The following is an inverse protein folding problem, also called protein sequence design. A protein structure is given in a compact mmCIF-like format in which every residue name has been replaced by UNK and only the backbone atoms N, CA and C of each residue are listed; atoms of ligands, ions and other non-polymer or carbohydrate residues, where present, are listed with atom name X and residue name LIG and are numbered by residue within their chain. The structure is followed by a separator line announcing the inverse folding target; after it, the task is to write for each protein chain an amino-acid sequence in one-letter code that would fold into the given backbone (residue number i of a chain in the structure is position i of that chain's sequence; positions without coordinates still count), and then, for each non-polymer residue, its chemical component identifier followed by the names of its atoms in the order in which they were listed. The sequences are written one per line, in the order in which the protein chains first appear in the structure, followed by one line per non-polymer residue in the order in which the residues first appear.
data_IF_817571958293
#
_entry.id   IF_817571958293
#
_cell.length_a   1.000
_cell.length_b   1.000
_cell.length_c   1.000
_cell.angle_alpha   90.00
_cell.angle_beta   90.00
_cell.angle_gamma   90.00
#
_symmetry.space_group_name_H-M   'P 1'
#
loop_
_entity.id
_entity.type
_entity.pdbx_description
1 polymer ?
#
# COMPACT_ATOMS: atom_id res chain seq x y z
N UNK A 1 -8.24 19.95 -18.40
CA UNK A 1 -9.44 20.55 -17.62
C UNK A 1 -10.00 19.49 -17.58
N UNK A 2 -10.28 18.55 -16.03
CA UNK A 2 -11.28 17.89 -15.75
C UNK A 2 -12.70 19.14 -15.77
N UNK A 3 -13.86 18.26 -15.51
CA UNK A 3 -14.91 19.20 -15.83
C UNK A 3 -14.93 19.78 -14.04
N UNK A 4 -15.40 21.35 -13.81
CA UNK A 4 -16.21 21.34 -12.65
C UNK A 4 -17.18 20.88 -11.86
N UNK A 5 -17.16 19.19 -11.75
CA UNK A 5 -17.93 18.46 -10.74
C UNK A 5 -17.08 18.66 -9.39
N UNK A 6 -17.76 19.11 -8.73
CA UNK A 6 -17.54 18.85 -7.11
C UNK A 6 -16.61 17.64 -6.74
N UNK A 7 -15.18 18.08 -6.00
CA UNK A 7 -14.58 16.78 -5.82
C UNK A 7 -14.99 15.31 -5.40
N UNK A 8 -16.40 15.59 -4.32
CA UNK A 8 -17.20 14.65 -4.13
C UNK A 8 -18.18 13.97 -5.12
N UNK A 9 -18.89 14.23 -5.76
CA UNK A 9 -19.41 13.88 -7.23
C UNK A 9 -18.81 13.90 -7.88
N UNK A 10 -17.10 13.73 -8.34
CA UNK A 10 -16.51 13.18 -9.28
C UNK A 10 -16.03 11.96 -9.07
N UNK A 11 -15.60 12.19 -7.67
CA UNK A 11 -15.15 10.68 -6.99
C UNK A 11 -16.34 9.48 -7.05
N UNK A 12 -17.34 10.10 -6.45
CA UNK A 12 -18.60 9.14 -6.68
C UNK A 12 -19.03 8.57 -8.30
N UNK A 13 -18.72 9.19 -9.13
CA UNK A 13 -18.81 8.92 -10.51
C UNK A 13 -17.53 7.72 -11.40
N UNK A 14 -16.33 8.33 -10.76
CA UNK A 14 -14.98 7.66 -11.33
C UNK A 14 -14.58 6.41 -9.80
N UNK A 15 -15.04 6.22 -9.24
CA UNK A 15 -14.41 5.39 -7.84
C UNK A 15 -15.28 4.51 -7.74
N UNK A 16 -15.28 3.19 -8.51
CA UNK A 16 -15.90 1.68 -7.49
C UNK A 16 -16.42 1.60 -6.56
N UNK A 17 -15.31 1.95 -5.88
CA UNK A 17 -15.26 1.39 -3.93
C UNK A 17 -16.34 2.62 -3.33
N UNK A 18 -16.57 3.97 -4.19
CA UNK A 18 -17.23 4.65 -3.49
C UNK A 18 -18.44 4.28 -3.98
N UNK A 19 -18.99 3.95 -5.45
CA UNK A 19 -20.11 3.97 -5.81
C UNK A 19 -20.71 2.36 -5.03
N UNK A 20 -19.67 1.20 -4.50
CA UNK A 20 -20.19 0.59 -4.12
C UNK A 20 -20.75 0.83 -2.64
N UNK A 21 -19.90 1.39 -1.99
CA UNK A 21 -20.54 1.86 -0.42
C UNK A 21 -21.39 2.38 -0.03
N UNK A 22 -21.91 3.56 -1.35
CA UNK A 22 -22.77 4.26 -1.18
C UNK A 22 -24.51 3.26 -2.23
N UNK A 23 -23.97 2.97 -2.39
CA UNK A 23 -25.75 1.91 -2.92
C UNK A 23 -25.19 1.11 -2.84
N UNK A 24 -24.90 -0.32 -2.74
CA UNK A 24 -24.90 -1.23 -2.01
C UNK A 24 -25.14 -1.66 -0.70
N UNK A 25 -24.00 -0.72 -0.02
CA UNK A 25 -24.14 -0.45 1.45
C UNK A 25 -24.71 0.51 2.23
N UNK A 26 -25.23 1.92 1.51
CA UNK A 26 -26.14 2.44 1.93
C UNK A 26 -25.47 3.42 2.75
N UNK A 27 -23.88 3.75 2.52
CA UNK A 27 -22.83 4.52 3.31
C UNK A 27 -22.43 5.57 2.27
N UNK A 28 -23.29 7.06 2.63
CA UNK A 28 -22.82 8.01 1.88
C UNK A 28 -21.71 8.43 2.64
N UNK A 29 -20.05 7.93 2.64
CA UNK A 29 -19.28 8.34 2.66
C UNK A 29 -18.66 9.40 1.69
N UNK A 30 -17.35 10.35 2.31
CA UNK A 30 -16.53 10.64 1.94
C UNK A 30 -15.35 10.04 1.91
N UNK A 31 -14.23 10.67 1.46
CA UNK A 31 -12.22 10.27 1.95
C UNK A 31 -12.03 10.98 2.91
N UNK A 32 -12.49 12.22 3.32
CA UNK A 32 -12.32 12.96 3.79
C UNK A 32 -12.91 12.72 5.58
N UNK A 33 -14.14 11.59 5.54
CA UNK A 33 -14.77 11.61 6.77
C UNK A 33 -14.24 11.49 7.89
N UNK A 34 -13.01 10.13 7.64
CA UNK A 34 -11.95 10.73 9.21
C UNK A 34 -11.26 12.03 9.43
N UNK A 35 -11.74 13.16 8.79
CA UNK A 35 -11.50 14.25 8.66
C UNK A 35 -9.86 14.39 8.72
N UNK A 36 -9.61 13.47 7.76
CA UNK A 36 -8.32 13.75 7.20
C UNK A 36 -7.78 13.67 6.05
N UNK A 37 -6.81 15.02 5.70
CA UNK A 37 -6.51 14.74 4.09
C UNK A 37 -6.02 13.64 3.51
N UNK A 38 -6.05 13.36 2.42
CA UNK A 38 -5.15 12.22 1.54
C UNK A 38 -4.21 11.88 1.92
N UNK A 39 -3.50 13.00 2.11
CA UNK A 39 -1.65 13.41 2.02
C UNK A 39 -1.53 13.46 3.90
N UNK A 40 -2.60 13.33 4.70
CA UNK A 40 -2.21 13.40 6.24
C UNK A 40 -1.05 12.50 6.80
N UNK A 41 -0.51 12.73 7.08
CA UNK A 41 0.63 11.77 8.34
C UNK A 41 -0.24 11.63 9.82
N UNK A 42 -1.20 12.71 10.12
CA UNK A 42 -1.73 11.98 11.52
C UNK A 42 -2.57 10.76 10.90
N UNK A 43 -2.38 10.29 11.92
CA UNK A 43 -3.11 8.32 12.70
C UNK A 43 -4.45 8.63 13.19
N UNK A 44 -5.46 8.31 12.63
CA UNK A 44 -7.10 8.11 12.82
C UNK A 44 -7.78 6.72 12.21
N UNK A 45 -7.64 6.06 13.19
CA UNK A 45 -8.52 4.70 12.93
C UNK A 45 -9.72 4.59 12.15
N UNK A 46 -9.67 3.63 11.19
CA UNK A 46 -10.83 3.61 10.39
C UNK A 46 -12.14 3.54 11.08
N UNK A 47 -13.41 4.58 11.21
CA UNK A 47 -14.61 4.96 11.54
C UNK A 47 -15.46 3.80 11.30
N UNK A 48 -15.76 2.95 10.45
CA UNK A 48 -16.50 2.11 9.70
C UNK A 48 -16.22 0.15 10.39
N UNK A 49 -17.24 -0.69 9.77
CA UNK A 49 -16.57 -1.47 10.40
C UNK A 49 -15.54 -2.00 9.53
N UNK A 50 -14.48 -3.19 9.52
CA UNK A 50 -13.48 -3.43 8.99
C UNK A 50 -13.99 -3.77 7.45
N UNK A 51 -15.32 -4.51 7.33
CA UNK A 51 -15.03 -5.38 6.04
C UNK A 51 -15.64 -4.14 4.81
N UNK A 52 -15.96 -2.83 5.13
CA UNK A 52 -15.52 -1.38 4.37
C UNK A 52 -14.65 -0.63 3.86
N UNK A 53 -13.37 -1.26 4.33
CA UNK A 53 -12.30 -0.61 4.09
C UNK A 53 -12.13 -0.96 2.93
N UNK A 54 -11.11 0.29 2.23
CA UNK A 54 -11.13 -0.17 1.10
C UNK A 54 -10.00 -1.41 0.66
N UNK A 55 -9.04 -1.56 1.46
CA UNK A 55 -8.51 -2.85 1.36
C UNK A 55 -9.08 -4.08 1.50
N UNK A 56 -10.18 -4.43 2.43
CA UNK A 56 -10.69 -5.23 2.37
C UNK A 56 -11.71 -5.57 1.03
N UNK A 57 -12.55 -4.41 0.60
CA UNK A 57 -13.24 -4.44 -0.41
C UNK A 57 -12.33 -4.94 -1.86
N UNK A 58 -10.63 -4.25 -1.90
CA UNK A 58 -9.88 -4.56 -3.19
C UNK A 58 -9.66 -6.10 -2.79
N UNK A 59 -9.58 -6.89 -1.97
CA UNK A 59 -9.41 -8.35 -1.62
C UNK A 59 -10.69 -8.87 -2.09
N UNK A 60 -12.00 -8.43 -1.77
CA UNK A 60 -12.94 -8.97 -2.06
C UNK A 60 -13.44 -9.09 -3.63
N UNK A 61 -12.43 -8.40 -4.59
CA UNK A 61 -12.85 -7.83 -5.89
C UNK A 61 -11.85 -8.91 -6.39
N UNK A 62 -11.12 -9.24 -5.97
CA UNK A 62 -9.86 -10.03 -6.38
C UNK A 62 -10.40 -11.45 -6.06
N UNK A 63 -10.53 -11.51 -4.78
CA UNK A 63 -11.34 -13.09 -5.05
C UNK A 63 -12.62 -13.77 -5.80
N UNK A 64 -13.63 -12.29 -5.89
CA UNK A 64 -14.54 -12.37 -6.70
C UNK A 64 -14.11 -12.90 -8.43
N UNK A 65 -13.18 -12.16 -8.63
CA UNK A 65 -12.39 -12.61 -9.97
C UNK A 65 -12.06 -13.72 -10.10
N UNK A 66 -11.02 -14.32 -9.37
CA UNK A 66 -10.96 -15.85 -9.11
C UNK A 66 -11.92 -16.57 -9.03
N UNK A 67 -13.14 -16.40 -8.23
CA UNK A 67 -14.27 -17.48 -8.55
C UNK A 67 -14.91 -17.60 -9.86
N UNK A 68 -14.89 -16.18 -10.59
CA UNK A 68 -15.85 -15.67 -11.87
C UNK A 68 -15.07 -16.07 -13.26
N UNK A 69 -13.57 -16.42 -12.94
CA UNK A 69 -12.67 -16.35 -14.15
C UNK A 69 -12.79 -17.41 -15.21
N UNK A 70 -12.83 -16.98 -16.06
CA UNK A 70 -12.81 -18.54 -17.54
C UNK A 70 -11.73 -19.31 -17.10
N UNK A 71 -12.25 -20.66 -16.18
CA UNK A 71 -11.02 -21.89 -15.93
C UNK A 71 -10.20 -21.78 -16.88
N UNK A 72 -10.23 -22.03 -17.99
CA UNK A 72 -9.60 -22.55 -19.29
C UNK A 72 -8.83 -21.59 -19.76
N UNK A 73 -8.80 -20.02 -19.64
CA UNK A 73 -8.22 -19.03 -19.37
C UNK A 73 -6.81 -19.23 -18.68
N UNK A 74 -5.75 -18.48 -19.22
CA UNK A 74 -4.49 -17.89 -18.16
C UNK A 74 -5.20 -16.54 -18.10
N UNK A 75 -4.60 -15.99 -16.44
CA UNK A 75 -5.25 -14.80 -16.18
C UNK A 75 -3.86 -13.70 -15.98
N UNK A 76 -4.00 -12.13 -16.16
CA UNK A 76 -3.02 -11.10 -15.05
C UNK A 76 -4.13 -10.66 -14.18
N UNK A 77 -3.83 -10.93 -12.88
CA UNK A 77 -4.23 -9.81 -11.92
C UNK A 77 -3.15 -8.93 -11.46
N UNK A 78 -3.36 -7.21 -11.29
CA UNK A 78 -2.90 -6.89 -10.82
C UNK A 78 -3.62 -6.36 -9.19
N UNK A 79 -3.42 -6.41 -8.31
CA UNK A 79 -4.22 -6.52 -7.19
C UNK A 79 -3.16 -5.29 -6.31
N UNK A 80 -4.07 -4.00 -6.38
CA UNK A 80 -3.04 -2.91 -5.59
C UNK A 80 -4.12 -2.28 -4.32
N UNK A 81 -3.18 -2.37 -3.50
CA UNK A 81 -3.75 -1.60 -2.26
C UNK A 81 -2.95 0.16 -2.40
N UNK A 82 -4.08 0.38 -1.51
CA UNK A 82 -3.73 2.15 -1.54
C UNK A 82 -3.09 2.81 0.02
N UNK A 83 -3.09 1.46 0.65
CA UNK A 83 -2.47 1.58 2.42
C UNK A 83 -1.26 0.87 1.76
N UNK A 84 -0.08 1.13 3.02
CA UNK A 84 -0.15 1.83 3.53
C UNK A 84 0.16 3.72 3.52
N UNK A 85 -0.63 3.87 2.37
CA UNK A 85 0.16 5.04 1.76
C UNK A 85 -1.02 6.16 2.72
N UNK A 86 -0.76 7.24 3.12
CA UNK A 86 -1.09 8.41 3.95
C UNK A 86 -3.02 8.70 3.22
N UNK A 87 -4.06 8.92 4.20
CA UNK A 87 -3.98 8.94 5.60
C UNK A 87 -3.59 7.62 6.49
N UNK A 88 -3.09 7.42 7.46
CA UNK A 88 -2.78 6.45 7.99
C UNK A 88 -3.93 6.43 8.96
N UNK A 89 -5.06 5.32 8.32
CA UNK A 89 -6.37 4.99 8.58
C UNK A 89 -7.15 3.61 8.77
N UNK A 90 -5.69 2.80 9.97
CA UNK A 90 -6.17 1.12 9.89
C UNK A 90 -7.23 1.18 10.75
N UNK A 91 -8.13 0.03 10.74
CA UNK A 91 -9.07 -0.39 11.48
C UNK A 91 -8.49 -0.60 12.95
N UNK A 92 -9.28 -0.52 14.26
CA UNK A 92 -8.78 0.04 15.52
C UNK A 92 -8.00 -1.09 15.83
N UNK A 93 -8.49 -2.47 15.67
CA UNK A 93 -7.74 -3.43 16.33
C UNK A 93 -6.12 -3.44 16.16
N UNK A 94 -6.18 -3.31 14.23
CA UNK A 94 -4.45 -3.48 14.05
C UNK A 94 -4.01 -1.94 14.39
N UNK A 95 -4.04 -1.03 15.03
CA UNK A 95 -3.85 0.50 15.63
C UNK A 95 -2.84 -0.22 17.32
N UNK A 96 -4.79 -0.82 18.03
CA UNK A 96 -4.09 -0.76 19.22
C UNK A 96 -2.89 -1.94 19.32
N UNK A 97 -2.39 -2.49 18.66
CA UNK A 97 -1.71 -3.65 18.22
C UNK A 97 0.02 -3.02 18.56
N UNK A 98 -0.22 -1.23 18.18
CA UNK A 98 1.44 -0.68 17.72
C UNK A 98 0.64 0.71 18.57
N UNK A 99 -0.10 1.17 19.18
CA UNK A 99 -0.33 2.43 19.82
C UNK A 99 0.42 2.82 20.59
N UNK A 100 1.02 1.23 21.71
CA UNK A 100 1.24 1.76 22.97
C UNK A 100 2.78 0.61 23.33
N UNK A 101 3.50 0.40 21.62
CA UNK A 101 4.46 -0.14 21.30
C UNK A 101 6.11 0.73 21.41
N UNK A 102 6.66 0.62 22.39
CA UNK A 102 7.94 1.19 21.57
C UNK A 102 8.29 1.14 20.68
N UNK A 103 8.75 2.10 19.37
CA UNK A 103 8.72 1.99 18.30
C UNK A 103 10.61 2.19 17.56
N UNK A 104 11.03 2.28 16.76
CA UNK A 104 12.50 2.64 16.16
C UNK A 104 12.57 4.07 15.79
N UNK A 105 13.35 4.34 16.42
CA UNK A 105 13.12 6.17 16.59
C UNK A 105 13.68 6.62 14.55
N UNK A 106 13.22 7.69 14.77
CA UNK A 106 13.28 8.04 12.91
C UNK A 106 15.04 8.18 13.25
N UNK A 107 15.72 7.35 11.59
CA UNK A 107 16.96 7.97 10.98
C UNK A 107 17.33 9.36 11.36
N UNK A 108 18.08 9.82 11.46
CA UNK A 108 18.72 11.22 11.60
C UNK A 108 20.22 11.23 11.04
N UNK A 109 20.58 11.65 10.18
CA UNK A 109 22.14 11.56 9.68
C UNK A 109 22.73 12.62 10.19
N UNK A 110 24.15 13.27 10.31
CA UNK A 110 24.82 14.77 10.88
C UNK A 110 24.74 15.68 9.94
N UNK A 111 24.06 15.55 8.64
CA UNK A 111 23.76 17.04 7.76
C UNK A 111 22.25 17.32 7.53
N UNK A 112 21.72 16.41 8.72
CA UNK A 112 19.77 17.29 8.87
C UNK A 112 20.18 18.00 9.92
N UNK A 113 19.62 19.79 9.71
CA UNK A 113 19.24 20.39 10.18
C UNK A 113 18.00 20.80 10.90
N UNK A 114 17.47 19.75 11.70
CA UNK A 114 15.97 19.55 12.63
C UNK A 114 15.82 20.93 13.28
N UNK A 115 16.85 21.31 13.29
CA UNK A 115 16.04 22.93 14.74
C UNK A 115 16.04 24.23 13.60
N UNK A 116 16.43 23.70 12.62
CA UNK A 116 16.09 24.57 11.84
C UNK A 116 14.55 24.51 10.93
N UNK A 117 14.34 23.26 10.44
CA UNK A 117 13.14 22.56 10.51
C UNK A 117 12.23 23.34 11.43
N UNK A 118 12.07 23.33 12.67
CA UNK A 118 11.28 23.12 13.78
C UNK A 118 11.22 24.87 13.77
N UNK A 119 12.41 25.52 13.71
CA UNK A 119 12.13 27.07 14.07
C UNK A 119 11.72 27.54 12.78
N UNK A 120 11.56 26.87 11.44
CA UNK A 120 11.10 27.54 10.07
C UNK A 120 9.53 27.16 10.61
N UNK A 121 9.22 26.24 11.36
CA UNK A 121 7.87 26.04 11.31
C UNK A 121 6.88 25.42 10.03
N UNK A 122 7.66 24.65 9.10
CA UNK A 122 7.34 23.97 7.89
C UNK A 122 6.75 22.53 8.11
N UNK A 123 6.00 22.38 9.71
CA UNK A 123 4.86 21.42 9.52
C UNK A 123 4.24 20.89 8.99
N UNK A 124 3.48 21.63 8.07
CA UNK A 124 2.50 21.49 7.22
C UNK A 124 3.01 21.37 5.81
N UNK A 125 4.38 21.37 5.39
CA UNK A 125 4.17 21.16 3.59
C UNK A 125 4.11 19.58 3.15
N UNK A 126 4.41 18.99 1.88
CA UNK A 126 3.77 17.78 1.41
C UNK A 126 5.02 16.70 1.92
N UNK A 127 6.20 17.41 2.18
CA UNK A 127 7.60 16.93 2.46
C UNK A 127 8.10 16.41 3.91
N UNK A 128 7.34 17.56 4.79
CA UNK A 128 7.83 17.57 6.19
C UNK A 128 7.19 16.88 7.54
N UNK A 129 7.74 15.56 7.95
CA UNK A 129 7.04 14.95 9.14
C UNK A 129 6.74 16.15 10.43
N UNK A 130 6.45 15.12 11.29
CA UNK A 130 6.39 15.86 12.90
C UNK A 130 7.30 15.45 13.12
N UNK A 131 8.14 16.18 13.81
CA UNK A 131 9.33 16.44 14.55
C UNK A 131 9.35 16.59 16.72
N UNK A 132 7.44 16.96 16.62
CA UNK A 132 7.04 16.23 17.99
C UNK A 132 7.18 14.26 18.36
N UNK A 133 8.18 13.91 19.22
CA UNK A 133 8.30 12.14 19.26
C UNK A 133 7.05 11.54 19.49
N UNK A 134 6.06 12.35 19.98
CA UNK A 134 4.82 11.55 20.09
C UNK A 134 4.03 11.85 19.38
N UNK A 135 3.83 12.41 18.55
CA UNK A 135 3.49 12.58 17.11
C UNK A 135 4.45 11.49 15.66
N UNK A 136 5.58 11.68 16.43
CA UNK A 136 6.50 10.76 15.27
C UNK A 136 5.65 8.99 15.57
N UNK A 137 5.78 9.18 17.10
CA UNK A 137 5.36 7.89 17.97
C UNK A 137 3.64 7.22 16.76
N UNK A 138 2.95 8.06 16.57
CA UNK A 138 1.07 8.01 16.20
C UNK A 138 1.16 7.57 15.24
N UNK A 139 2.12 8.56 13.88
CA UNK A 139 2.35 8.57 12.45
C UNK A 139 2.83 6.86 12.44
N UNK A 140 4.43 6.57 13.45
CA UNK A 140 4.62 5.45 12.97
C UNK A 140 3.83 3.93 13.09
N UNK A 141 2.71 3.58 14.47
CA UNK A 141 1.72 3.34 14.87
C UNK A 141 0.80 3.30 13.67
N UNK A 142 0.40 4.20 13.11
CA UNK A 142 -0.22 3.76 12.24
C UNK A 142 0.17 3.31 11.31
N UNK A 143 1.19 3.77 10.47
CA UNK A 143 1.71 3.09 9.51
C UNK A 143 1.79 1.42 9.48
N UNK A 144 2.37 0.87 10.62
CA UNK A 144 2.78 -0.29 10.56
C UNK A 144 1.29 -1.13 11.11
N UNK A 145 0.47 -0.16 11.80
CA UNK A 145 -1.14 -0.79 11.63
C UNK A 145 -1.72 -1.09 10.47
N UNK A 146 -1.34 -0.07 9.02
CA UNK A 146 -1.65 -0.17 8.03
C UNK A 146 -1.19 -1.50 7.28
N UNK A 147 -0.13 -1.69 7.41
CA UNK A 147 0.72 -2.72 7.30
C UNK A 147 0.45 -4.10 7.08
N UNK A 148 -0.13 -4.68 8.67
CA UNK A 148 -0.32 -5.48 9.24
C UNK A 148 -1.81 -5.75 8.90
N UNK A 149 -2.58 -4.93 8.41
CA UNK A 149 -3.52 -4.93 8.06
C UNK A 149 -3.95 -5.29 6.70
N UNK A 150 -3.36 -5.20 5.53
CA UNK A 150 -2.83 -5.28 4.32
C UNK A 150 -1.77 -6.66 4.45
N UNK A 151 -0.87 -7.38 5.04
CA UNK A 151 -0.83 -8.65 5.08
C UNK A 151 -1.75 -9.66 5.21
N UNK A 152 -2.50 -8.81 6.08
CA UNK A 152 -3.48 -10.07 6.96
C UNK A 152 -4.36 -10.48 5.43
N UNK A 153 -5.16 -9.24 4.85
CA UNK A 153 -5.75 -9.29 3.28
C UNK A 153 -4.88 -10.10 2.34
N UNK A 154 -3.57 -9.85 2.45
CA UNK A 154 -2.93 -10.82 0.92
C UNK A 154 -2.98 -12.22 1.78
N UNK A 155 -2.79 -12.28 3.22
CA UNK A 155 -3.11 -14.12 3.42
C UNK A 155 -4.21 -14.56 3.24
N UNK A 156 -5.66 -13.56 3.50
CA UNK A 156 -6.69 -13.90 2.90
C UNK A 156 -6.80 -14.34 1.44
N UNK A 157 -5.81 -13.21 0.49
CA UNK A 157 -5.76 -13.69 -1.07
C UNK A 157 -5.47 -14.63 -1.60
N UNK A 158 -4.12 -14.81 -0.59
CA UNK A 158 -3.65 -16.62 -0.82
C UNK A 158 -3.80 -17.75 -0.92
N UNK A 159 -4.68 -17.53 0.31
CA UNK A 159 -5.72 -18.73 0.76
C UNK A 159 -7.17 -18.84 -0.26
N UNK A 160 -7.44 -17.49 -1.04
CA UNK A 160 -8.33 -17.70 -2.35
C UNK A 160 -7.59 -18.59 -3.45
N UNK A 161 -6.15 -18.57 -3.60
CA UNK A 161 -5.68 -19.02 -4.69
C UNK A 161 -5.93 -20.45 -4.08
N UNK A 162 -5.55 -20.44 -3.14
CA UNK A 162 -5.06 -22.66 -2.47
C UNK A 162 -6.49 -22.75 -2.62
N UNK A 163 -7.86 -22.14 -2.37
CA UNK A 163 -9.19 -22.78 -2.55
C UNK A 163 -10.02 -22.86 -4.11
N UNK A 164 -8.87 -22.05 -4.77
CA UNK A 164 -9.34 -22.12 -5.88
C UNK A 164 -8.50 -23.06 -7.15
N UNK A 165 -7.80 -23.91 -6.67
CA UNK A 165 -6.45 -24.66 -6.78
C UNK A 165 -5.79 -24.14 -7.73
N UNK A 166 -4.99 -22.70 -7.60
CA UNK A 166 -4.49 -21.94 -8.33
C UNK A 166 -3.06 -21.88 -7.42
N UNK A 167 -2.78 -21.67 -6.59
CA UNK A 167 -1.48 -21.17 -5.83
C UNK A 167 0.16 -22.05 -6.09
N UNK A 168 -0.08 -23.48 -6.57
CA UNK A 168 1.10 -23.94 -7.58
C UNK A 168 1.04 -23.47 -8.61
N UNK A 169 0.30 -22.52 -9.37
CA UNK A 169 0.44 -22.65 -10.65
C UNK A 169 -0.01 -21.20 -11.08
N UNK A 170 0.56 -20.36 -10.06
CA UNK A 170 0.79 -18.92 -10.08
C UNK A 170 1.71 -18.15 -9.46
N UNK A 171 2.41 -17.19 -10.87
CA UNK A 171 3.94 -16.53 -10.19
C UNK A 171 2.92 -15.48 -9.81
N UNK A 172 3.70 -15.37 -8.11
CA UNK A 172 3.08 -14.00 -7.41
C UNK A 172 3.99 -13.12 -7.36
N UNK A 173 4.31 -12.03 -7.51
CA UNK A 173 5.24 -10.94 -7.41
C UNK A 173 4.62 -9.74 -5.99
N UNK A 174 5.37 -9.65 -5.26
CA UNK A 174 5.30 -8.61 -4.40
C UNK A 174 5.95 -7.79 -4.50
N UNK A 175 5.03 -6.33 -4.17
CA UNK A 175 5.82 -4.60 -5.20
C UNK A 175 5.47 -3.93 -4.12
N UNK A 176 5.92 -2.82 -3.83
CA UNK A 176 5.62 -1.45 -3.70
C UNK A 176 5.79 -0.51 -4.98
N UNK A 177 5.23 0.51 -4.92
CA UNK A 177 6.01 1.72 -6.44
C UNK A 177 6.59 2.43 -5.45
N UNK A 178 6.18 2.67 -3.87
CA UNK A 178 7.47 3.53 -3.59
C UNK A 178 7.30 2.83 -2.14
N UNK A 179 8.44 3.83 -1.12
CA UNK A 179 8.50 3.26 0.95
C UNK A 179 7.99 4.25 1.23
N UNK A 180 8.25 4.69 2.08
CA UNK A 180 7.87 6.12 3.23
C UNK A 180 8.96 5.95 4.19
N UNK A 181 9.26 7.79 4.30
CA UNK A 181 10.52 7.92 5.08
C UNK A 181 9.57 8.05 6.96
N UNK A 182 8.66 7.98 7.00
CA UNK A 182 7.88 8.18 8.67
C UNK A 182 8.78 8.89 9.26
N UNK A 183 8.95 10.28 9.15
CA UNK A 183 10.17 11.03 9.57
C UNK A 183 11.37 10.62 9.56
N UNK A 184 12.19 9.90 8.92
CA UNK A 184 13.20 9.88 9.01
C UNK A 184 14.09 11.05 8.16
N UNK A 185 14.96 11.31 8.95
CA UNK A 185 15.37 13.04 8.41
C UNK A 185 15.01 14.29 8.38
N UNK A 186 13.26 13.81 9.48
CA UNK A 186 12.31 14.80 9.43
C UNK A 186 11.68 14.89 8.02
N UNK A 187 11.56 13.87 7.87
CA UNK A 187 10.72 14.06 6.19
C UNK A 187 9.88 12.94 6.22
N UNK A 188 8.38 12.91 5.74
CA UNK A 188 7.50 12.30 5.31
C UNK A 188 7.30 12.27 3.82
N UNK A 189 6.84 10.45 3.16
CA UNK A 189 6.59 10.09 2.11
C UNK A 189 7.69 10.19 1.30
N UNK A 190 8.03 10.30 0.01
CA UNK A 190 8.95 9.43 -0.80
C UNK A 190 9.52 10.33 -2.21
N UNK A 191 9.47 11.63 -1.41
CA UNK A 191 10.14 13.13 -2.19
C UNK A 191 11.32 12.70 -2.36
N UNK A 192 12.28 11.89 -1.68
CA UNK A 192 13.40 11.92 -1.54
C UNK A 192 14.11 10.50 -1.88
N UNK A 193 15.66 9.99 -2.77
CA UNK A 193 15.66 8.66 -2.87
C UNK A 193 16.64 8.32 -1.54
N UNK A 194 15.97 8.77 -0.45
CA UNK A 194 16.65 7.83 0.85
C UNK A 194 15.78 6.06 1.14
N UNK A 195 17.12 5.91 1.54
CA UNK A 195 16.39 4.51 1.55
C UNK A 195 15.30 3.80 2.59
N UNK A 196 14.18 4.69 3.29
CA UNK A 196 13.30 4.28 3.48
C UNK A 196 11.74 4.83 2.34
N UNK A 197 12.52 5.87 1.62
CA UNK A 197 11.59 5.88 0.21
C UNK A 197 11.78 4.48 -0.90
N UNK A 198 12.98 5.03 -0.97
CA UNK A 198 13.91 3.88 -2.74
C UNK A 198 13.80 2.75 -2.31
N UNK A 199 13.81 2.10 -1.33
CA UNK A 199 14.39 0.65 -0.74
C UNK A 199 12.83 -0.06 -0.79
N UNK A 200 12.08 -0.53 -1.89
CA UNK A 200 11.14 -0.91 -1.63
C UNK A 200 11.41 -3.03 -1.98
N UNK A 201 10.14 -3.38 -1.12
CA UNK A 201 10.34 -5.25 -0.95
C UNK A 201 9.82 -5.37 -2.69
N UNK A 202 10.48 -6.73 -3.01
CA UNK A 202 10.38 -7.53 -4.41
C UNK A 202 10.75 -8.84 -3.59
N UNK A 203 9.28 -9.41 -3.57
CA UNK A 203 9.34 -10.98 -3.47
C UNK A 203 8.58 -11.80 -4.77
N UNK A 204 9.34 -12.82 -5.18
CA UNK A 204 8.72 -13.85 -6.40
C UNK A 204 8.52 -15.22 -5.39
N UNK A 205 7.23 -15.73 -5.45
CA UNK A 205 7.18 -17.15 -5.27
C UNK A 205 6.27 -17.74 -6.79
N UNK A 206 6.04 -18.95 -6.96
CA UNK A 206 5.60 -19.75 -7.89
C UNK A 206 6.00 -21.17 -8.11
N UNK A 207 5.91 -21.73 -9.37
CA UNK A 207 5.95 -22.90 -9.79
C UNK A 207 7.30 -22.99 -9.70
N UNK A 208 8.38 -23.85 -9.02
CA UNK A 208 9.89 -24.00 -9.20
C UNK A 208 10.25 -23.67 -10.69
N UNK A 209 9.71 -24.19 -11.67
CA UNK A 209 10.36 -24.63 -13.03
C UNK A 209 10.30 -23.16 -13.93
N UNK A 210 9.48 -22.32 -13.66
CA UNK A 210 9.73 -20.88 -13.85
C UNK A 210 10.62 -20.11 -12.93
N UNK A 211 10.16 -20.30 -11.40
CA UNK A 211 10.93 -19.14 -10.54
C UNK A 211 12.52 -19.49 -10.43
N UNK A 212 12.76 -20.76 -10.14
CA UNK A 212 13.51 -21.82 -10.04
C UNK A 212 12.97 -22.04 -8.27
N UNK A 213 14.46 -22.68 -7.42
CA UNK A 213 13.92 -23.28 -5.83
C UNK A 213 13.81 -21.93 -5.22
N UNK A 214 12.60 -22.39 -4.26
CA UNK A 214 12.36 -21.53 -2.87
C UNK A 214 13.40 -20.54 -2.33
N UNK A 215 12.95 -19.78 -1.29
CA UNK A 215 14.30 -19.72 0.17
C UNK A 215 15.57 -19.22 -0.17
N UNK A 216 15.79 -18.35 -1.43
CA UNK A 216 16.92 -17.79 -2.51
C UNK A 216 16.62 -16.29 -1.24
N UNK A 217 17.66 -15.71 -1.58
CA UNK A 217 17.81 -13.74 -1.25
C UNK A 217 18.49 -13.86 -2.23
N UNK A 218 18.82 -12.44 -3.17
CA UNK A 218 19.14 -11.93 -4.12
C UNK A 218 19.92 -10.68 -3.50
N UNK A 219 21.51 -10.23 -3.52
CA UNK A 219 21.80 -9.10 -3.38
C UNK A 219 21.83 -8.01 -4.89
N UNK A 220 21.15 -8.72 -6.21
CA UNK A 220 21.51 -8.18 -7.28
C UNK A 220 20.57 -6.62 -6.83
N UNK A 221 20.67 -5.60 -7.74
CA UNK A 221 19.78 -4.74 -7.67
C UNK A 221 18.75 -4.74 -8.76
N UNK A 222 17.55 -5.02 -8.27
CA UNK A 222 16.66 -5.09 -9.60
C UNK A 222 15.67 -3.51 -9.33
N UNK A 223 14.62 -2.90 -10.19
CA UNK A 223 14.09 -1.75 -10.54
C UNK A 223 12.31 -2.45 -10.86
N UNK A 224 11.56 -1.34 -10.54
CA UNK A 224 9.87 -1.27 -10.84
C UNK A 224 10.07 -1.98 -12.58
N UNK A 225 11.09 -1.54 -13.43
CA UNK A 225 10.87 -1.39 -14.85
C UNK A 225 11.44 -3.18 -15.13
N UNK A 226 12.06 -3.63 -14.35
CA UNK A 226 12.86 -5.16 -14.62
C UNK A 226 11.33 -5.91 -14.26
N UNK A 227 10.18 -5.62 -13.79
CA UNK A 227 8.67 -6.14 -13.35
C UNK A 227 8.44 -6.83 -14.90
N UNK A 228 7.95 -5.57 -15.46
CA UNK A 228 7.43 -5.84 -16.99
C UNK A 228 7.97 -7.14 -17.59
N UNK A 229 9.40 -7.20 -18.33
CA UNK A 229 9.87 -8.19 -18.87
C UNK A 229 9.79 -9.21 -17.95
N UNK A 230 9.89 -9.56 -16.57
CA UNK A 230 10.23 -10.62 -16.21
C UNK A 230 8.22 -11.36 -15.88
N UNK A 231 7.43 -10.68 -15.72
CA UNK A 231 6.03 -11.47 -15.96
C UNK A 231 5.86 -11.50 -17.30
N UNK A 232 6.42 -11.29 -18.63
CA UNK A 232 5.85 -11.79 -19.85
C UNK A 232 7.25 -13.13 -20.00
N UNK A 233 8.44 -12.82 -19.33
CA UNK A 233 9.36 -14.33 -19.77
C UNK A 233 8.28 -15.17 -19.41
N UNK A 234 8.14 -15.35 -17.61
CA UNK A 234 7.19 -16.09 -17.09
C UNK A 234 6.13 -16.66 -17.29
N UNK A 235 5.66 -15.87 -18.41
CA UNK A 235 4.07 -16.31 -19.30
C UNK A 235 4.82 -16.72 -20.37
N UNK A 236 5.75 -16.53 -20.68
CA UNK A 236 6.18 -17.09 -22.15
C UNK A 236 6.01 -16.27 -23.45
N UNK A 237 5.61 -15.18 -22.97
CA UNK A 237 5.06 -14.02 -23.95
C UNK A 237 6.69 -13.38 -24.52
N UNK A 238 6.51 -13.24 -25.62
CA UNK A 238 7.95 -12.35 -26.62
C UNK A 238 7.85 -11.08 -25.83
N UNK A 239 9.48 -10.75 -24.95
CA UNK A 239 9.48 -8.96 -24.62
C UNK A 239 9.35 -8.27 -25.62
N UNK A 240 9.06 -7.17 -25.92
CA UNK A 240 9.37 -6.21 -26.61
C UNK A 240 10.68 -5.43 -26.45
N UNK A 241 11.21 -5.24 -28.13
CA UNK A 241 12.83 -5.00 -27.93
C UNK A 241 12.72 -3.34 -27.42
N UNK A 242 11.21 -2.75 -27.25
CA UNK A 242 11.37 -1.67 -26.85
C UNK A 242 11.18 -1.78 -25.10
N UNK A 243 11.25 -2.71 -24.41
CA UNK A 243 12.11 -2.83 -23.22
C UNK A 243 13.51 -2.95 -22.85
#
# INVERSE_FOLDING_TARGET
RKPNIPHHEHQMVADDYLYWLKNEKGIACDITDTGLECNSWVTRPWMYDEHLHPTNWATGRALDFLRRRDRDQPFFLMLSYVRPHAPYDPPACYYDMYKNKALAPPFSGDWDDLERLRREGRVFCNTTGPLDPELIRQQQAGYYACITHVDHQIGRFLQGLMDEELYDNTVVVFTSDHGELLSDHGLCRKSRPYEGSAHIPLLLWGPEAVIGPGGRVSDRLAELRDIMPTLLDAAGVPIPSSL
#
